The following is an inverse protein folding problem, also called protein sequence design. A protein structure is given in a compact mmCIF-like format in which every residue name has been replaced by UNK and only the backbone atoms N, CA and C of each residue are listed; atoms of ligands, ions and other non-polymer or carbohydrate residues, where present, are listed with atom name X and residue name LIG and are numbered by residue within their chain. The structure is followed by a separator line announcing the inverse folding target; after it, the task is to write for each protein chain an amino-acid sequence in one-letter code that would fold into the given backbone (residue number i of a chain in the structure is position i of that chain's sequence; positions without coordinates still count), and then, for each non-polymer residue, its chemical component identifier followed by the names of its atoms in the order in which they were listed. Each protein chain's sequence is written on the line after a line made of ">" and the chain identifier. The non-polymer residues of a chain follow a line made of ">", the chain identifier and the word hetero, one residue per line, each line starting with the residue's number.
data_IF_986173507292
#
_entry.id   IF_986173507292
#
_cell.length_a   1.000
_cell.length_b   1.000
_cell.length_c   1.000
_cell.angle_alpha   90.00
_cell.angle_beta   90.00
_cell.angle_gamma   90.00
#
_symmetry.space_group_name_H-M   'P 1'
#
loop_
_entity.id
_entity.type
_entity.pdbx_description
1 polymer ?
#
# COMPACT_ATOMS: atom_id res chain seq x y z
N UNK A 1 -14.29 6.80 15.27
CA UNK A 1 -13.54 7.76 15.19
C UNK A 1 -12.10 7.24 13.80
N UNK A 2 -11.41 6.20 14.42
CA UNK A 2 -10.23 5.56 13.44
C UNK A 2 -10.68 5.23 12.23
N UNK A 3 -11.72 4.08 12.65
CA UNK A 3 -12.25 2.73 11.16
C UNK A 3 -13.22 4.25 10.12
N UNK A 4 -13.94 4.92 11.22
CA UNK A 4 -14.33 5.84 9.95
C UNK A 4 -13.53 6.70 9.30
N UNK A 5 -12.51 7.51 9.91
CA UNK A 5 -11.68 8.35 8.73
C UNK A 5 -11.08 7.24 8.01
N UNK A 6 -10.44 6.10 8.19
CA UNK A 6 -9.80 5.38 7.21
C UNK A 6 -10.81 3.99 6.16
N UNK A 7 -11.87 3.91 6.60
CA UNK A 7 -12.52 3.68 5.90
C UNK A 7 -13.14 3.40 4.49
N UNK A 8 -13.22 4.26 4.50
CA UNK A 8 -13.10 5.49 2.78
C UNK A 8 -12.63 5.35 1.70
N UNK A 9 -11.18 5.34 2.35
CA UNK A 9 -9.89 5.24 1.72
C UNK A 9 -9.68 3.81 1.10
N UNK A 10 -9.88 2.73 2.45
CA UNK A 10 -9.37 1.30 2.43
C UNK A 10 -10.25 0.64 0.72
N UNK A 11 -11.55 1.35 0.33
CA UNK A 11 -12.07 0.77 -0.50
C UNK A 11 -12.10 1.50 -1.79
N UNK A 12 -10.73 1.92 -1.75
CA UNK A 12 -10.59 2.81 -3.26
C UNK A 12 -8.93 2.27 -3.18
N UNK A 13 -8.32 1.59 -2.64
CA UNK A 13 -6.88 0.95 -2.94
C UNK A 13 -7.36 -0.83 -3.78
N UNK A 14 -5.83 -0.77 -4.55
CA UNK A 14 -6.06 -1.58 -5.50
C UNK A 14 -4.70 -2.51 -4.91
N UNK A 15 -5.15 -3.73 -5.01
CA UNK A 15 -3.78 -4.50 -4.49
C UNK A 15 -2.42 -4.76 -5.46
N UNK A 16 -1.58 -4.38 -4.89
CA UNK A 16 -0.01 -4.29 -5.11
C UNK A 16 0.69 -5.40 -5.04
N UNK A 17 2.05 -5.41 -6.01
CA UNK A 17 3.26 -6.30 -5.55
C UNK A 17 4.33 -5.29 -5.72
N UNK A 18 4.92 -4.62 -4.47
CA UNK A 18 5.67 -3.61 -3.72
C UNK A 18 7.26 -4.24 -4.33
N UNK A 19 8.07 -4.31 -4.89
CA UNK A 19 9.54 -5.11 -5.33
C UNK A 19 9.35 -6.49 -4.49
N UNK A 20 8.21 -6.82 -5.51
CA UNK A 20 7.65 -8.32 -5.05
C UNK A 20 6.82 -8.77 -3.58
N UNK A 21 6.61 -7.57 -2.57
CA UNK A 21 6.07 -7.86 -1.73
C UNK A 21 4.92 -7.60 -1.85
N UNK A 22 3.60 -8.18 -1.21
CA UNK A 22 2.45 -7.72 -0.94
C UNK A 22 1.98 -6.52 -0.53
N UNK A 23 0.84 -5.85 -1.22
CA UNK A 23 1.02 -4.30 -0.77
C UNK A 23 -0.59 -3.80 -1.65
N UNK A 24 -1.29 -2.93 -0.24
CA UNK A 24 -1.75 -1.82 -1.31
C UNK A 24 -1.44 -0.55 -1.46
N UNK A 25 -2.00 -0.28 -2.99
CA UNK A 25 -1.67 1.41 -3.57
C UNK A 25 -2.39 2.34 -3.44
N UNK A 26 -2.56 3.27 -3.61
CA UNK A 26 -3.50 4.70 -3.79
C UNK A 26 -3.31 5.67 -4.23
N UNK A 27 -3.85 6.40 -5.03
CA UNK A 27 -5.34 5.88 -5.45
C UNK A 27 -5.29 4.46 -6.53
N UNK A 28 -6.71 3.97 -6.91
CA UNK A 28 -6.07 2.98 -7.97
C UNK A 28 -5.94 2.80 -9.28
N UNK A 29 -6.08 4.26 -9.88
CA UNK A 29 -5.67 4.87 -10.77
C UNK A 29 -4.39 5.65 -10.84
N UNK A 30 -4.16 5.96 -11.78
CA UNK A 30 -2.47 7.10 -12.06
C UNK A 30 -1.66 6.70 -10.93
N UNK A 31 -0.56 7.81 -10.80
CA UNK A 31 0.52 7.54 -10.01
C UNK A 31 0.38 7.32 -8.26
N UNK A 32 0.41 6.17 -7.52
CA UNK A 32 0.44 6.15 -6.55
C UNK A 32 1.07 7.28 -5.51
N UNK A 33 0.10 7.90 -4.43
CA UNK A 33 0.50 8.62 -3.62
C UNK A 33 0.73 8.06 -2.15
N UNK A 34 0.15 6.77 -1.83
CA UNK A 34 0.19 5.99 -0.85
C UNK A 34 0.24 4.42 -0.98
N UNK A 35 1.12 4.12 -0.50
CA UNK A 35 1.44 2.50 -0.72
C UNK A 35 1.40 2.10 0.92
N UNK A 36 0.98 0.91 1.23
CA UNK A 36 1.11 -0.24 2.46
C UNK A 36 1.64 -1.34 2.08
N UNK A 37 3.06 -1.28 2.39
CA UNK A 37 3.92 -2.54 2.41
C UNK A 37 3.53 -3.75 3.52
N UNK A 38 3.29 -5.07 3.01
CA UNK A 38 2.94 -5.96 4.08
C UNK A 38 4.30 -6.65 4.34
N UNK A 39 4.70 -7.04 5.63
CA UNK A 39 5.54 -7.73 5.86
C UNK A 39 4.72 -9.62 6.12
N UNK A 40 5.13 -10.44 5.66
CA UNK A 40 4.75 -11.49 5.95
C UNK A 40 5.48 -12.46 6.37
N UNK A 41 5.11 -13.29 7.80
CA UNK A 41 5.93 -14.35 8.20
C UNK A 41 5.04 -15.16 8.54
N UNK A 42 5.27 -16.81 8.24
CA UNK A 42 4.30 -18.29 8.50
C UNK A 42 3.01 -17.59 8.33
N UNK A 43 2.54 -16.89 7.05
CA UNK A 43 1.32 -16.52 6.59
C UNK A 43 0.24 -15.80 7.29
N UNK A 44 1.30 -14.80 8.07
CA UNK A 44 0.54 -13.47 9.21
C UNK A 44 1.73 -12.43 8.27
N UNK A 45 0.42 -11.06 8.55
CA UNK A 45 0.82 -9.91 8.42
C UNK A 45 1.57 -9.34 9.79
N UNK A 46 2.95 -9.65 9.89
CA UNK A 46 3.40 -9.24 11.19
C UNK A 46 3.97 -7.25 11.39
N UNK A 47 4.28 -6.90 10.09
CA UNK A 47 4.62 -5.65 9.94
C UNK A 47 3.47 -4.86 8.86
N UNK A 48 3.15 -3.81 8.94
CA UNK A 48 2.58 -3.11 7.84
C UNK A 48 3.15 -1.09 7.82
N UNK A 49 4.23 -1.07 6.81
CA UNK A 49 4.69 0.37 6.39
C UNK A 49 3.72 0.96 5.49
N UNK A 50 3.70 2.27 5.96
CA UNK A 50 2.98 3.35 5.35
C UNK A 50 3.63 3.80 4.57
N UNK A 51 4.32 4.18 2.75
CA UNK A 51 4.91 5.18 2.44
C UNK A 51 3.87 5.60 1.57
N UNK A 52 4.39 7.33 2.06
CA UNK A 52 3.61 8.44 1.11
C UNK A 52 4.36 9.72 0.38
N UNK A 53 5.97 9.38 0.52
CA UNK A 53 7.32 9.63 -0.04
C UNK A 53 6.95 10.06 -0.92
N UNK A 54 7.10 11.02 -2.31
CA UNK A 54 6.85 10.56 -3.82
C UNK A 54 8.23 10.02 -4.82
N UNK A 55 9.02 10.54 -3.68
CA UNK A 55 10.56 10.41 -4.62
C UNK A 55 10.82 8.81 -4.06
N UNK A 56 10.48 8.36 -2.89
CA UNK A 56 10.37 6.71 -2.27
C UNK A 56 9.57 5.80 -3.56
N UNK A 57 8.22 6.26 -3.44
CA UNK A 57 7.14 6.06 -4.44
C UNK A 57 7.70 5.33 -6.04
N UNK A 58 8.42 7.01 -5.91
CA UNK A 58 8.79 6.58 -7.69
C UNK A 58 10.07 5.69 -7.79
N UNK A 59 10.36 5.26 -6.92
CA UNK A 59 11.89 4.07 -7.11
C UNK A 59 11.09 2.80 -6.94
N UNK A 60 10.34 2.73 -6.27
CA UNK A 60 9.54 0.98 -6.18
C UNK A 60 8.96 0.51 -7.24
N UNK A 61 9.42 -0.82 -7.39
CA UNK A 61 8.22 -1.63 -8.35
C UNK A 61 7.30 -2.16 -7.95
N UNK A 62 6.21 -1.51 -8.51
CA UNK A 62 4.72 -1.45 -8.33
C UNK A 62 4.36 -2.04 -9.32
N UNK A 63 3.49 -3.18 -9.09
CA UNK A 63 2.65 -3.96 -9.96
C UNK A 63 1.19 -4.05 -9.51
N UNK A 64 0.59 -3.20 -10.37
CA UNK A 64 -0.99 -2.76 -9.79
C UNK A 64 -1.88 -3.88 -10.59
#
# INVERSE_FOLDING_TARGET
>A
AVAEAVGPRAGAARKALVDGAAGLAWPAEGAPRLVLVFTVLEDRITAIDALADEDHLARLGLHV
#
